data_IF_450818012308
#
_entry.id   IF_450818012308
#
_cell.length_a   1.000
_cell.length_b   1.000
_cell.length_c   1.000
_cell.angle_alpha   90.00
_cell.angle_beta   90.00
_cell.angle_gamma   90.00
#
_symmetry.space_group_name_H-M   'P 1'
#
loop_
_entity.id
_entity.type
_entity.pdbx_description
1 polymer ?
#
# COMPACT_ATOMS: atom_id res chain seq x y z
N UNK A 1 3.53 63.08 -10.60
CA UNK A 1 3.06 64.26 -11.84
C UNK A 1 3.62 63.39 -12.93
N UNK A 2 3.26 62.49 -13.77
CA UNK A 2 1.30 62.59 -14.24
C UNK A 2 1.44 61.16 -14.99
N UNK A 3 0.15 61.07 -15.06
CA UNK A 3 -1.59 61.36 -15.26
C UNK A 3 -1.00 60.78 -17.05
N UNK A 4 -1.92 59.59 -17.17
CA UNK A 4 -3.39 59.52 -18.66
C UNK A 4 -3.34 58.01 -18.88
N UNK A 5 -4.68 57.33 -18.75
CA UNK A 5 -5.61 57.85 -19.11
C UNK A 5 -6.33 57.40 -19.51
N UNK A 6 -7.71 56.59 -19.92
CA UNK A 6 -9.03 56.01 -20.81
C UNK A 6 -8.66 55.07 -21.46
N UNK A 7 -9.50 53.86 -21.75
CA UNK A 7 -10.99 53.72 -21.50
C UNK A 7 -11.62 52.29 -22.50
N UNK A 8 -12.27 51.68 -21.39
CA UNK A 8 -13.48 50.97 -21.79
C UNK A 8 -13.72 50.37 -23.30
N UNK A 9 -14.39 49.29 -23.33
CA UNK A 9 -15.39 48.80 -24.20
C UNK A 9 -16.39 47.89 -23.17
N UNK A 10 -17.58 47.39 -23.13
CA UNK A 10 -18.21 46.44 -22.77
C UNK A 10 -18.91 46.21 -23.80
N UNK A 11 -19.69 44.64 -24.04
CA UNK A 11 -20.71 44.32 -25.10
C UNK A 11 -21.40 43.38 -23.61
N UNK A 12 -22.75 43.66 -23.40
CA UNK A 12 -23.32 43.13 -22.96
C UNK A 12 -24.31 42.47 -23.95
N UNK A 13 -25.32 41.77 -23.80
CA UNK A 13 -27.12 41.14 -24.97
C UNK A 13 -26.99 39.93 -25.23
N UNK A 14 -27.60 39.11 -24.92
CA UNK A 14 -28.87 39.05 -24.25
C UNK A 14 -29.33 37.59 -25.07
N UNK A 15 -30.75 37.35 -24.46
CA UNK A 15 -31.94 36.59 -24.50
C UNK A 15 -31.32 34.79 -25.40
N UNK A 16 -32.37 33.83 -24.79
CA UNK A 16 -33.54 33.44 -24.46
C UNK A 16 -33.40 31.98 -24.40
N UNK A 17 -34.28 31.13 -23.78
CA UNK A 17 -35.49 30.79 -23.21
C UNK A 17 -36.16 29.83 -24.04
N UNK A 18 -36.84 29.35 -22.95
CA UNK A 18 -38.06 28.19 -23.52
C UNK A 18 -37.45 26.78 -24.34
N UNK A 19 -38.48 25.92 -24.19
CA UNK A 19 -38.75 25.27 -23.22
C UNK A 19 -39.22 23.41 -23.64
N UNK A 20 -39.58 22.49 -22.41
CA UNK A 20 -40.13 21.73 -22.56
C UNK A 20 -40.49 20.55 -23.80
N UNK A 21 -40.10 19.02 -23.55
CA UNK A 21 -40.92 18.15 -23.16
C UNK A 21 -40.56 16.13 -23.34
N UNK A 22 -40.84 15.40 -22.60
CA UNK A 22 -42.07 15.27 -21.59
C UNK A 22 -41.74 13.67 -21.64
N UNK A 23 -42.64 13.55 -20.12
CA UNK A 23 -42.93 12.11 -19.63
C UNK A 23 -42.53 11.42 -19.56
N UNK A 24 -41.79 10.67 -18.41
CA UNK A 24 -43.29 9.75 -17.69
C UNK A 24 -43.09 8.10 -17.75
N UNK A 25 -43.05 7.36 -17.26
CA UNK A 25 -43.73 6.62 -15.75
C UNK A 25 -42.90 5.55 -15.29
N UNK A 26 -43.26 5.48 -14.19
CA UNK A 26 -43.53 4.12 -13.55
C UNK A 26 -42.80 2.87 -13.14
N UNK A 27 -42.26 3.18 -11.73
CA UNK A 27 -42.25 1.85 -10.57
C UNK A 27 -42.93 0.42 -11.04
N UNK A 28 -42.08 -0.25 -10.73
CA UNK A 28 -42.71 -1.48 -10.14
C UNK A 28 -41.82 -2.28 -9.13
N UNK A 29 -42.11 -1.85 -8.16
CA UNK A 29 -41.33 -2.93 -6.98
C UNK A 29 -41.51 -4.62 -7.27
N UNK A 30 -40.09 -5.33 -7.14
CA UNK A 30 -40.88 -6.80 -6.52
C UNK A 30 -39.74 -7.45 -5.78
N UNK A 31 -40.38 -7.43 -4.75
CA UNK A 31 -40.17 -8.18 -3.58
C UNK A 31 -40.48 -10.23 -3.97
N UNK A 32 -39.10 -10.49 -3.76
CA UNK A 32 -39.42 -12.09 -3.78
C UNK A 32 -38.68 -13.07 -2.85
N UNK A 33 -39.36 -12.77 -1.28
CA UNK A 33 -38.56 -14.08 -0.57
C UNK A 33 -38.74 -15.07 -1.61
N UNK A 34 -37.65 -16.25 -1.18
CA UNK A 34 -37.21 -17.70 -0.90
C UNK A 34 -36.52 -18.04 -0.19
N UNK A 35 -37.08 -18.20 0.49
CA UNK A 35 -36.38 -19.09 1.47
C UNK A 35 -35.75 -20.71 1.31
N UNK A 36 -34.65 -20.80 1.39
CA UNK A 36 -33.61 -22.20 0.86
C UNK A 36 -33.22 -22.54 2.25
N UNK A 37 -33.94 -23.07 3.03
CA UNK A 37 -33.29 -24.28 4.11
C UNK A 37 -33.13 -25.49 3.96
N UNK A 38 -31.71 -25.33 4.00
CA UNK A 38 -31.34 -27.00 4.09
C UNK A 38 -30.02 -26.93 5.01
N UNK A 39 -30.13 -27.78 6.29
CA UNK A 39 -29.09 -28.28 6.80
C UNK A 39 -28.29 -28.58 7.28
N UNK A 40 -27.60 -28.01 8.31
CA UNK A 40 -26.35 -27.90 9.21
C UNK A 40 -25.77 -29.52 8.99
N UNK A 41 -24.79 -30.20 8.75
CA UNK A 41 -23.68 -30.72 9.81
C UNK A 41 -22.54 -30.87 8.74
N UNK A 42 -21.31 -30.58 8.65
CA UNK A 42 -20.26 -31.52 9.20
C UNK A 42 -18.95 -30.32 9.11
N UNK A 43 -18.44 -30.48 10.53
CA UNK A 43 -17.15 -29.89 11.32
C UNK A 43 -16.01 -30.63 10.62
N UNK A 44 -15.52 -29.99 9.21
CA UNK A 44 -14.37 -30.80 8.93
C UNK A 44 -13.02 -29.50 9.89
N UNK A 45 -12.65 -30.21 11.06
CA UNK A 45 -11.51 -29.92 11.56
C UNK A 45 -10.85 -30.31 10.28
N UNK A 46 -9.55 -29.68 10.26
CA UNK A 46 -8.32 -29.95 9.39
C UNK A 46 -7.93 -28.87 8.73
N UNK A 47 -7.01 -27.93 8.68
CA UNK A 47 -5.66 -28.07 9.23
C UNK A 47 -4.96 -26.96 10.05
N UNK A 48 -5.63 -27.54 11.22
CA UNK A 48 -4.05 -26.78 12.52
C UNK A 48 -2.91 -27.37 12.05
N UNK A 49 -2.23 -26.95 11.01
CA UNK A 49 -0.84 -27.00 11.27
C UNK A 49 -0.70 -26.89 12.16
N UNK A 50 0.38 -27.61 13.14
CA UNK A 50 1.16 -27.18 14.25
C UNK A 50 1.88 -26.02 14.23
N UNK A 51 0.92 -25.11 14.68
CA UNK A 51 1.90 -23.53 14.85
C UNK A 51 2.38 -23.28 15.70
N UNK A 52 4.17 -24.03 15.28
CA UNK A 52 5.31 -24.47 15.76
C UNK A 52 5.67 -22.52 16.01
N UNK A 53 6.10 -21.95 16.84
CA UNK A 53 6.48 -20.50 17.01
C UNK A 53 7.09 -20.24 16.29
N UNK A 54 6.99 -19.59 15.18
CA UNK A 54 8.02 -18.77 14.25
C UNK A 54 9.26 -18.43 15.17
N UNK A 55 10.09 -18.73 14.50
CA UNK A 55 11.79 -18.24 15.38
C UNK A 55 12.29 -17.48 14.38
N UNK A 56 13.23 -16.48 14.97
CA UNK A 56 13.85 -15.47 14.53
C UNK A 56 14.95 -16.55 13.25
N UNK A 57 15.32 -17.34 13.65
CA UNK A 57 16.14 -18.29 12.65
C UNK A 57 15.14 -18.65 11.66
N UNK A 58 14.19 -19.54 11.49
CA UNK A 58 13.10 -19.94 10.63
C UNK A 58 12.66 -18.78 9.88
N UNK A 59 12.65 -17.91 9.97
CA UNK A 59 12.45 -16.20 9.74
C UNK A 59 13.26 -16.03 8.44
N UNK A 60 14.99 -16.31 8.99
CA UNK A 60 15.68 -15.83 8.11
C UNK A 60 15.92 -16.97 7.41
N UNK A 61 15.36 -18.44 7.49
CA UNK A 61 15.81 -19.17 6.57
C UNK A 61 14.70 -19.14 5.53
N UNK A 62 13.47 -18.51 5.63
CA UNK A 62 11.97 -18.34 4.81
C UNK A 62 12.64 -17.12 3.65
N UNK A 63 13.26 -16.29 4.16
CA UNK A 63 13.74 -14.62 3.91
C UNK A 63 14.53 -14.79 2.70
N UNK A 64 15.56 -15.83 3.15
CA UNK A 64 16.82 -16.38 1.93
C UNK A 64 16.23 -16.80 1.12
N UNK A 65 15.19 -18.07 1.09
CA UNK A 65 14.10 -18.37 0.19
C UNK A 65 13.71 -17.44 -1.05
N UNK A 66 13.88 -16.42 -0.31
CA UNK A 66 12.91 -15.22 -1.85
C UNK A 66 14.13 -14.66 -2.32
N UNK A 67 14.11 -15.19 -3.22
CA UNK A 67 14.88 -14.10 -4.53
C UNK A 67 14.57 -13.04 -5.61
N UNK A 68 13.21 -12.87 -4.93
CA UNK A 68 12.91 -11.76 -6.31
C UNK A 68 12.79 -10.55 -4.95
N UNK A 69 13.39 -10.74 -4.05
CA UNK A 69 13.42 -9.41 -3.17
C UNK A 69 15.29 -9.08 -3.40
N UNK A 70 15.20 -8.03 -3.68
CA UNK A 70 16.75 -7.55 -3.31
C UNK A 70 17.34 -6.77 -2.25
N UNK A 71 16.35 -6.50 -1.79
CA UNK A 71 17.13 -6.21 0.02
C UNK A 71 15.64 -6.16 0.76
N UNK A 72 16.07 -6.43 2.09
CA UNK A 72 15.11 -7.17 2.77
C UNK A 72 15.34 -6.01 4.53
N UNK A 73 14.68 -5.70 4.99
CA UNK A 73 14.94 -5.41 5.98
C UNK A 73 13.51 -5.75 7.50
N UNK A 74 13.62 -5.87 8.34
CA UNK A 74 12.55 -6.54 9.42
C UNK A 74 13.06 -6.07 10.25
N UNK A 75 11.68 -4.96 10.94
CA UNK A 75 11.82 -3.97 12.45
C UNK A 75 10.78 -3.97 12.85
N UNK A 76 10.93 -3.91 14.36
CA UNK A 76 10.04 -3.45 14.78
C UNK A 76 9.16 -1.91 15.57
N UNK A 77 8.48 -1.95 15.71
CA UNK A 77 7.32 -0.40 16.50
C UNK A 77 8.52 0.54 17.27
N UNK A 78 9.47 0.12 17.70
CA UNK A 78 10.61 0.77 17.98
C UNK A 78 11.97 1.52 17.47
N UNK A 79 11.62 0.54 16.25
CA UNK A 79 12.93 1.15 15.19
C UNK A 79 13.58 -0.23 14.93
N UNK A 80 13.97 -1.34 16.03
CA UNK A 80 14.90 -1.90 16.13
C UNK A 80 14.85 -2.90 14.93
N UNK A 81 16.20 -2.95 14.36
CA UNK A 81 16.35 -4.20 13.18
C UNK A 81 16.25 -5.60 13.87
N UNK A 82 15.02 -6.46 13.32
CA UNK A 82 15.39 -7.95 13.66
C UNK A 82 16.30 -8.68 13.15
N UNK A 83 16.07 -8.52 11.44
CA UNK A 83 16.67 -9.42 10.12
C UNK A 83 16.39 -8.23 9.10
N UNK A 84 17.56 -8.14 8.80
CA UNK A 84 18.51 -7.22 7.15
C UNK A 84 19.22 -7.96 6.53
N UNK A 85 19.59 -7.77 5.19
CA UNK A 85 20.51 -8.00 4.15
C UNK A 85 21.16 -6.83 3.61
N UNK A 86 20.85 -5.43 4.52
CA UNK A 86 21.01 -4.19 3.67
C UNK A 86 20.71 -3.42 5.21
N UNK A 87 21.78 -2.55 5.39
CA UNK A 87 21.98 -1.27 6.31
C UNK A 87 21.34 0.12 6.15
N UNK A 88 20.49 0.34 7.10
CA UNK A 88 19.61 1.68 6.03
C UNK A 88 20.70 2.66 6.95
N UNK A 89 21.04 3.76 6.37
CA UNK A 89 21.43 4.65 7.47
C UNK A 89 21.00 5.33 8.31
N UNK A 90 21.51 6.33 9.24
CA UNK A 90 21.09 7.10 10.31
C UNK A 90 19.80 7.61 9.81
N UNK A 91 18.36 7.47 10.69
CA UNK A 91 17.38 8.55 10.60
C UNK A 91 16.26 7.85 9.81
N UNK A 92 16.62 6.80 9.11
CA UNK A 92 15.50 6.26 7.90
C UNK A 92 14.94 5.25 7.97
N UNK A 93 15.18 4.45 9.16
CA UNK A 93 14.15 3.94 9.87
C UNK A 93 13.05 4.26 10.64
N UNK A 94 13.22 5.28 11.57
CA UNK A 94 12.36 6.45 11.70
C UNK A 94 11.33 7.02 10.95
N UNK A 95 11.51 7.35 9.49
CA UNK A 95 11.40 7.66 8.40
C UNK A 95 10.23 6.41 8.05
N UNK A 96 10.96 5.41 8.06
CA UNK A 96 9.86 3.82 7.92
C UNK A 96 8.84 3.79 8.80
N UNK A 97 9.19 3.85 10.56
CA UNK A 97 7.82 3.82 11.22
C UNK A 97 6.70 5.09 11.00
N UNK A 98 7.16 6.15 10.96
CA UNK A 98 6.19 6.82 10.32
C UNK A 98 5.19 7.42 8.89
N UNK A 99 5.45 6.05 8.24
CA UNK A 99 4.94 6.25 6.54
C UNK A 99 3.41 5.52 6.81
N UNK A 100 3.13 5.17 8.22
CA UNK A 100 1.37 4.94 8.16
C UNK A 100 0.67 5.89 8.60
N UNK A 101 1.61 7.32 9.39
CA UNK A 101 1.03 8.21 10.12
C UNK A 101 -0.44 9.16 9.37
N UNK A 102 0.13 9.22 8.10
CA UNK A 102 -0.67 10.38 7.26
C UNK A 102 -0.60 9.98 6.00
N UNK A 103 -1.19 9.67 5.39
CA UNK A 103 -1.14 9.19 3.82
C UNK A 103 -0.70 10.84 2.77
N UNK A 104 -1.19 11.69 2.87
CA UNK A 104 -0.87 12.57 2.65
C UNK A 104 0.51 13.32 2.07
N UNK A 105 1.67 13.15 3.89
CA UNK A 105 2.49 13.40 3.55
C UNK A 105 3.68 12.04 3.48
N UNK A 106 3.25 11.30 3.26
CA UNK A 106 4.00 9.83 2.79
C UNK A 106 4.08 10.11 1.22
N UNK A 107 2.69 9.96 0.60
CA UNK A 107 2.71 10.51 -0.70
C UNK A 107 3.43 11.58 -1.47
N UNK A 108 3.50 12.40 -0.40
CA UNK A 108 4.53 13.88 -1.07
C UNK A 108 5.68 13.25 -0.77
N UNK A 109 6.31 12.75 0.45
CA UNK A 109 7.48 12.44 0.69
C UNK A 109 8.22 11.40 0.07
N UNK A 110 7.69 10.54 -0.41
CA UNK A 110 8.14 9.07 -0.33
C UNK A 110 8.61 8.02 0.50
N UNK A 111 9.52 7.46 -0.08
CA UNK A 111 10.45 6.67 0.77
C UNK A 111 11.68 6.56 0.23
N UNK A 112 12.65 6.74 1.62
CA UNK A 112 13.68 6.92 1.15
C UNK A 112 15.14 5.51 1.85
N UNK A 113 15.82 5.04 1.18
CA UNK A 113 16.37 3.97 1.70
C UNK A 113 17.73 4.22 1.06
N UNK A 114 19.19 3.75 1.93
CA UNK A 114 20.28 4.03 1.33
C UNK A 114 20.44 5.64 0.79
N UNK A 115 19.93 6.17 1.24
CA UNK A 115 20.22 7.85 0.41
C UNK A 115 19.06 8.16 -0.78
N UNK A 116 18.15 6.83 -1.30
CA UNK A 116 17.67 6.54 -2.24
C UNK A 116 16.48 7.29 -2.46
N UNK A 117 15.88 7.76 -3.10
CA UNK A 117 14.41 8.48 -3.04
C UNK A 117 13.47 7.58 -3.77
N UNK A 118 12.64 7.12 -3.23
CA UNK A 118 11.57 6.16 -3.95
C UNK A 118 10.32 7.23 -4.02
N UNK A 119 9.55 7.27 -5.01
CA UNK A 119 8.05 8.39 -5.20
C UNK A 119 6.81 6.87 -4.45
N UNK A 120 6.34 7.35 -4.22
CA UNK A 120 5.05 6.59 -3.46
C UNK A 120 4.13 6.46 -4.80
N UNK A 121 3.31 5.47 -5.16
CA UNK A 121 2.36 5.26 -5.62
C UNK A 121 1.06 5.01 -5.24
N UNK A 122 1.56 4.30 -4.68
CA UNK A 122 0.16 3.51 -3.57
C UNK A 122 0.45 3.59 -2.23
N UNK A 123 -0.33 4.08 -1.44
CA UNK A 123 -0.70 4.17 -0.04
C UNK A 123 -2.28 3.39 0.48
N UNK A 124 -2.29 2.27 0.91
CA UNK A 124 -2.85 0.78 0.94
C UNK A 124 -2.95 0.63 2.40
N UNK A 125 -2.47 0.88 3.61
CA UNK A 125 -2.54 -0.21 4.62
C UNK A 125 -3.10 -1.30 4.23
N UNK A 126 -2.44 -2.61 4.84
CA UNK A 126 -1.17 -2.44 5.03
C UNK A 126 0.80 -2.28 4.44
N UNK A 127 -0.21 -1.76 3.33
CA UNK A 127 1.05 -1.45 2.33
C UNK A 127 1.23 -0.40 1.90
N UNK A 128 2.60 0.28 1.72
CA UNK A 128 2.97 1.47 1.08
C UNK A 128 3.78 0.75 0.01
N UNK A 129 3.86 1.05 -1.21
CA UNK A 129 5.02 1.31 -2.03
C UNK A 129 5.05 2.33 -3.51
N UNK A 130 6.81 1.99 -3.68
CA UNK A 130 6.68 2.76 -5.06
C UNK A 130 7.94 2.67 -5.49
N UNK A 131 8.23 3.06 -6.64
CA UNK A 131 9.23 3.13 -7.32
C UNK A 131 10.08 3.69 -7.60
N UNK A 132 11.46 3.61 -7.88
CA UNK A 132 12.81 5.05 -8.61
C UNK A 132 12.99 3.97 -9.53
N UNK A 133 14.01 4.91 -10.52
CA UNK A 133 14.30 4.98 -12.16
C UNK A 133 13.97 5.80 -13.03
N UNK A 134 14.76 6.04 -14.14
CA UNK A 134 14.42 6.78 -14.84
C UNK A 134 13.71 5.94 -15.85
N UNK A 135 12.31 6.03 -16.22
CA UNK A 135 11.80 4.93 -17.16
C UNK A 135 12.31 5.08 -18.72
N UNK A 136 13.38 6.02 -18.88
CA UNK A 136 14.15 5.60 -20.52
C UNK A 136 15.49 4.93 -20.04
N UNK A 137 15.65 4.46 -18.81
CA UNK A 137 16.93 3.46 -18.68
C UNK A 137 15.88 2.41 -18.06
N UNK A 138 16.07 0.81 -18.55
CA UNK A 138 15.48 -0.40 -18.02
C UNK A 138 16.00 -0.67 -16.41
N UNK A 139 16.55 0.60 -16.04
CA UNK A 139 16.86 0.01 -14.46
C UNK A 139 16.23 0.86 -13.47
N UNK A 140 14.95 -0.05 -13.19
CA UNK A 140 14.22 0.52 -12.08
C UNK A 140 14.32 -0.01 -11.10
N UNK A 141 14.25 0.06 -9.93
CA UNK A 141 13.81 -0.47 -8.53
C UNK A 141 12.87 0.28 -7.31
N UNK A 142 11.67 -1.30 -7.54
CA UNK A 142 10.55 -1.32 -6.68
C UNK A 142 11.20 -1.22 -5.50
N UNK A 143 10.24 -0.04 -4.03
CA UNK A 143 10.07 -0.81 -2.67
C UNK A 143 8.81 -0.83 -2.44
N UNK A 144 8.49 -1.73 -0.98
CA UNK A 144 7.69 -1.99 -0.30
C UNK A 144 7.37 -1.76 0.78
N UNK A 145 6.68 -1.82 1.95
CA UNK A 145 6.83 -1.43 3.26
C UNK A 145 5.54 -2.32 3.80
N UNK A 146 5.78 -3.41 4.17
CA UNK A 146 4.47 -3.79 5.15
C UNK A 146 4.28 -3.78 6.53
N UNK A 147 3.61 -3.28 7.22
CA UNK A 147 3.28 -3.08 8.78
C UNK A 147 2.44 -4.19 9.04
N UNK A 148 2.66 -4.85 10.60
CA UNK A 148 1.63 -6.22 10.27
C UNK A 148 1.75 -5.56 12.26
N UNK A 149 0.21 -5.86 12.72
CA UNK A 149 0.38 -5.93 14.09
C UNK A 149 0.18 -7.42 14.85
N UNK A 150 1.27 -7.45 15.92
CA UNK A 150 1.32 -8.51 16.70
C UNK A 150 0.73 -8.84 17.97
N UNK A 151 -0.10 -8.52 18.21
CA UNK A 151 -0.70 -8.40 19.85
C UNK A 151 -0.66 -6.84 20.31
N UNK A 152 0.24 -6.18 21.15
CA UNK A 152 0.74 -5.35 21.59
C UNK A 152 1.79 -4.80 20.86
N UNK A 153 2.42 -5.54 19.96
CA UNK A 153 3.55 -5.53 18.99
C UNK A 153 3.05 -4.61 17.44
N UNK A 154 3.91 -3.89 17.23
CA UNK A 154 3.78 -3.64 15.53
C UNK A 154 4.90 -3.92 14.92
N UNK A 155 5.27 -5.11 14.46
CA UNK A 155 6.39 -5.03 13.37
C UNK A 155 5.86 -4.65 11.65
N UNK A 156 7.19 -4.21 10.91
CA UNK A 156 7.52 -3.82 10.00
C UNK A 156 8.07 -4.72 8.70
N UNK A 157 8.32 -4.79 7.43
CA UNK A 157 8.65 -5.47 6.53
C UNK A 157 8.93 -4.55 5.51
N UNK A 158 10.28 -4.45 5.35
CA UNK A 158 10.78 -3.57 4.08
C UNK A 158 11.47 -3.87 3.27
N UNK A 159 10.89 -4.28 1.59
CA UNK A 159 11.61 -5.22 0.32
C UNK A 159 12.17 -3.82 -0.38
N UNK A 160 13.28 -4.31 -0.87
CA UNK A 160 12.98 -3.90 -2.59
C UNK A 160 13.12 -4.89 -3.65
N UNK A 161 12.70 -4.71 -4.95
CA UNK A 161 12.99 -5.66 -6.33
C UNK A 161 12.91 -4.77 -7.30
N UNK A 162 14.05 -5.38 -7.91
CA UNK A 162 14.47 -4.87 -9.50
C UNK A 162 14.20 -5.88 -10.54
N UNK A 163 13.82 -5.14 -12.00
CA UNK A 163 13.72 -5.97 -12.96
C UNK A 163 14.18 -7.30 -13.23
N UNK A 164 13.29 -8.26 -13.27
CA UNK A 164 12.23 -8.23 -14.38
C UNK A 164 11.48 -8.34 -13.47
N UNK A 165 11.45 -8.73 -11.84
CA UNK A 165 10.65 -8.48 -10.68
C UNK A 165 9.58 -7.38 -10.42
N UNK A 166 8.23 -7.35 -10.74
CA UNK A 166 7.18 -6.63 -10.55
C UNK A 166 6.96 -6.26 -9.37
N UNK A 167 6.20 -5.13 -9.50
CA UNK A 167 5.32 -4.79 -7.65
C UNK A 167 4.34 -6.11 -7.83
N UNK A 168 3.66 -6.55 -8.82
CA UNK A 168 2.85 -7.47 -9.11
C UNK A 168 3.02 -9.08 -8.69
N UNK A 169 4.16 -9.17 -8.36
CA UNK A 169 4.98 -10.30 -7.72
C UNK A 169 5.30 -10.19 -6.58
N UNK A 170 6.16 -8.82 -6.10
CA UNK A 170 7.00 -8.79 -4.74
C UNK A 170 6.22 -8.27 -3.55
N UNK A 171 4.78 -7.42 -3.97
CA UNK A 171 3.82 -6.71 -3.18
C UNK A 171 3.43 -7.93 -2.45
N UNK A 172 2.31 -8.79 -3.25
CA UNK A 172 1.66 -9.85 -2.81
C UNK A 172 2.39 -11.27 -1.82
N UNK A 173 3.70 -11.48 -2.38
CA UNK A 173 4.87 -12.10 -1.67
C UNK A 173 4.76 -11.70 -0.22
N UNK A 174 5.52 -10.19 -0.11
CA UNK A 174 5.30 -9.70 0.91
C UNK A 174 4.42 -9.62 2.05
N UNK A 175 3.09 -9.47 1.44
CA UNK A 175 1.91 -9.06 2.31
C UNK A 175 1.88 -10.85 2.77
N UNK A 176 1.90 -12.15 2.08
CA UNK A 176 1.72 -13.01 2.37
C UNK A 176 2.68 -13.32 3.21
N UNK A 177 4.07 -13.15 3.50
CA UNK A 177 5.27 -13.58 4.42
C UNK A 177 4.72 -12.68 5.75
N UNK A 178 4.49 -11.38 5.95
CA UNK A 178 4.03 -10.87 6.70
C UNK A 178 2.66 -10.68 7.62
N UNK A 179 2.06 -11.67 7.05
CA UNK A 179 0.72 -12.17 7.32
C UNK A 179 0.62 -13.98 7.96
N UNK A 180 1.40 -14.98 7.14
CA UNK A 180 1.75 -15.89 7.71
C UNK A 180 2.94 -16.29 8.61
N UNK A 181 4.10 -15.32 8.55
CA UNK A 181 5.48 -15.99 9.29
C UNK A 181 5.62 -15.08 10.20
N UNK A 182 5.76 -13.34 9.47
CA UNK A 182 6.00 -12.35 10.89
C UNK A 182 5.28 -11.63 11.80
N UNK A 183 3.80 -11.95 11.53
CA UNK A 183 2.92 -12.09 12.57
C UNK A 183 2.92 -13.11 13.56
N UNK A 184 3.33 -14.18 12.93
CA UNK A 184 3.39 -15.37 14.28
C UNK A 184 5.20 -15.38 14.88
N UNK A 185 6.03 -14.20 14.68
CA UNK A 185 6.98 -14.56 15.11
C UNK A 185 7.30 -14.45 16.59
N UNK A 186 7.59 -15.31 17.44
CA UNK A 186 7.56 -15.41 18.54
C UNK A 186 8.75 -14.85 19.51
#
# INVERSE_FOLDING_TARGET
MDATGKTLKAVSSSLGGTAASAASSQSLLSSHSSSNVLAADDVTVGNSAADSPVTLASLQEVIKAQREWAKHIVFDGDGNILLSNTKPLDGEVAGFLKLFDKREDTMASGIVLLNEQYDVHRFHPPLVYGRRGDPSQEEGEGIAVCKVAQGSRTLFCLITYVYPTLSARAVPQLKEFCETKLAKLS
#
